data_IF_989727149498
#
_entry.id   IF_989727149498
#
_cell.length_a   1.000
_cell.length_b   1.000
_cell.length_c   1.000
_cell.angle_alpha   90.00
_cell.angle_beta   90.00
_cell.angle_gamma   90.00
#
_symmetry.space_group_name_H-M   'P 1'
#
loop_
_entity.id
_entity.type
_entity.pdbx_description
1 polymer ?
#
# COMPACT_ATOMS: atom_id res chain seq x y z
N UNK A 1 17.39 8.78 61.48
CA UNK A 1 17.74 9.89 60.82
C UNK A 1 17.00 9.61 58.99
N UNK A 2 16.29 10.97 58.90
CA UNK A 2 15.42 10.48 57.28
C UNK A 2 16.08 11.66 56.18
N UNK A 3 16.56 10.25 55.43
CA UNK A 3 17.54 11.37 53.89
C UNK A 3 16.07 11.85 53.20
N UNK A 4 16.56 12.70 52.89
CA UNK A 4 15.07 13.80 52.01
C UNK A 4 15.95 13.14 50.27
N UNK A 5 15.48 12.35 50.12
CA UNK A 5 15.30 12.16 48.33
C UNK A 5 15.16 13.63 47.50
N UNK A 6 16.24 14.63 46.98
CA UNK A 6 15.64 15.64 45.82
C UNK A 6 15.23 14.40 44.69
N UNK A 7 13.94 15.61 44.07
CA UNK A 7 13.60 14.98 42.93
C UNK A 7 13.98 15.82 41.45
N UNK A 8 13.93 15.43 40.72
CA UNK A 8 14.46 15.85 39.56
C UNK A 8 13.87 17.51 38.79
N UNK A 9 14.88 18.18 39.00
CA UNK A 9 14.22 19.35 38.03
C UNK A 9 13.52 19.33 36.58
N UNK A 10 12.24 20.20 36.82
CA UNK A 10 11.69 20.53 35.66
C UNK A 10 12.48 21.24 34.16
N UNK A 11 11.76 20.20 32.94
CA UNK A 11 11.88 20.91 31.52
C UNK A 11 11.80 22.59 31.38
N UNK A 12 12.85 22.84 30.91
CA UNK A 12 12.97 24.28 30.68
C UNK A 12 11.92 24.41 29.56
N UNK A 13 10.64 25.36 28.93
CA UNK A 13 10.13 26.21 28.35
C UNK A 13 10.99 26.60 27.21
N UNK A 14 11.53 26.75 26.13
CA UNK A 14 11.97 27.37 24.94
C UNK A 14 11.23 27.87 24.39
N UNK A 15 10.49 29.60 25.09
CA UNK A 15 9.84 30.51 24.28
C UNK A 15 10.71 30.64 23.23
N UNK A 16 10.34 30.49 21.59
CA UNK A 16 10.74 30.87 20.62
C UNK A 16 9.77 31.96 19.65
N UNK A 17 10.34 33.02 19.90
CA UNK A 17 9.69 34.14 19.30
C UNK A 17 9.01 34.41 18.09
N UNK A 18 7.70 34.92 18.57
CA UNK A 18 7.29 35.49 17.22
C UNK A 18 7.81 36.01 15.71
N UNK A 19 7.83 35.40 14.34
CA UNK A 19 7.74 36.36 13.59
C UNK A 19 6.78 36.60 12.77
N UNK A 20 6.54 37.59 12.55
CA UNK A 20 5.12 38.14 12.01
C UNK A 20 5.56 38.92 11.07
N UNK A 21 4.03 39.11 9.91
CA UNK A 21 4.14 39.52 8.65
C UNK A 21 4.75 39.40 7.69
N UNK A 22 4.27 39.27 6.04
CA UNK A 22 3.94 40.30 4.92
C UNK A 22 2.71 40.10 4.35
N UNK A 23 1.70 40.71 4.24
CA UNK A 23 0.37 39.40 2.86
C UNK A 23 1.04 40.77 1.91
N UNK A 24 0.35 39.36 0.82
CA UNK A 24 -0.06 40.00 -0.54
C UNK A 24 -1.63 39.60 -1.04
N UNK A 25 -2.30 40.31 -0.93
CA UNK A 25 -3.79 40.44 -1.85
C UNK A 25 -3.41 40.34 -3.11
N UNK A 26 -4.11 39.22 -3.45
CA UNK A 26 -4.10 39.55 -5.52
C UNK A 26 -5.96 39.31 -5.10
N UNK A 27 -6.83 40.00 -5.27
CA UNK A 27 -8.04 40.49 -5.83
C UNK A 27 -7.89 40.48 -7.33
N UNK A 28 -8.25 39.75 -8.23
CA UNK A 28 -9.12 39.79 -9.38
C UNK A 28 -10.40 39.24 -9.40
N UNK A 29 -11.44 40.38 -9.95
CA UNK A 29 -12.65 39.98 -9.62
C UNK A 29 -13.35 39.47 -11.27
N UNK A 30 -14.22 38.90 -11.45
CA UNK A 30 -14.96 38.21 -12.13
C UNK A 30 -14.89 38.21 -13.59
N UNK A 31 -15.52 37.16 -14.47
CA UNK A 31 -16.94 37.54 -14.87
C UNK A 31 -16.92 36.06 -15.54
N UNK A 32 -18.12 35.44 -15.48
CA UNK A 32 -18.86 34.62 -16.34
C UNK A 32 -19.08 34.48 -17.36
N UNK A 33 -18.82 33.85 -18.97
CA UNK A 33 -19.55 33.64 -19.78
C UNK A 33 -19.34 32.21 -20.39
N UNK A 34 -21.05 31.74 -20.21
CA UNK A 34 -20.64 30.74 -21.48
C UNK A 34 -21.14 30.59 -22.26
N UNK A 35 -20.24 29.84 -23.31
CA UNK A 35 -20.74 29.84 -24.99
C UNK A 35 -20.83 28.54 -25.14
N UNK A 36 -22.02 28.18 -25.52
CA UNK A 36 -22.60 26.58 -26.01
C UNK A 36 -21.77 27.08 -27.65
N UNK A 37 -21.22 26.15 -28.66
CA UNK A 37 -21.17 25.96 -29.90
C UNK A 37 -21.33 24.71 -30.30
N UNK A 38 -22.30 24.35 -31.33
CA UNK A 38 -22.73 23.13 -31.88
C UNK A 38 -21.22 22.70 -33.01
N UNK A 39 -21.55 21.38 -32.87
CA UNK A 39 -20.82 20.53 -33.79
C UNK A 39 -21.39 20.98 -35.57
N UNK A 40 -20.55 20.52 -36.22
CA UNK A 40 -20.29 20.23 -37.68
C UNK A 40 -19.19 19.86 -38.73
N UNK A 41 -19.28 18.12 -38.33
CA UNK A 41 -18.76 17.46 -39.48
C UNK A 41 -17.87 18.04 -40.65
N UNK A 42 -16.72 17.61 -40.91
CA UNK A 42 -15.99 17.37 -42.48
C UNK A 42 -14.91 16.61 -42.54
N UNK A 43 -14.86 15.53 -42.40
CA UNK A 43 -13.83 14.05 -43.32
C UNK A 43 -13.46 14.83 -44.69
N UNK A 44 -11.95 14.95 -44.99
CA UNK A 44 -11.82 13.43 -45.89
C UNK A 44 -10.31 13.07 -45.81
N UNK A 45 -10.27 11.32 -44.95
CA UNK A 45 -9.19 10.78 -45.96
C UNK A 45 -9.35 10.69 -46.88
N UNK A 46 -8.08 10.13 -48.48
CA UNK A 46 -7.37 9.05 -47.92
C UNK A 46 -5.92 9.26 -48.60
N UNK A 47 -4.39 8.32 -47.93
CA UNK A 47 -4.50 7.32 -49.23
C UNK A 47 -3.41 6.40 -48.22
N UNK A 48 -3.53 5.21 -48.60
CA UNK A 48 -2.63 4.17 -48.19
C UNK A 48 -1.44 3.60 -48.92
N UNK A 49 -0.26 3.64 -47.96
CA UNK A 49 1.05 2.91 -48.51
C UNK A 49 1.32 1.35 -47.21
N UNK A 50 1.01 0.35 -47.63
CA UNK A 50 1.34 -1.25 -47.37
C UNK A 50 2.41 -1.48 -47.45
N UNK A 51 2.39 -2.46 -46.24
CA UNK A 51 3.53 -3.37 -45.93
C UNK A 51 4.66 -3.13 -45.05
N UNK A 52 5.07 -3.67 -44.28
CA UNK A 52 4.64 -5.10 -43.60
C UNK A 52 4.57 -5.58 -41.99
N UNK A 53 3.45 -6.41 -41.57
CA UNK A 53 3.45 -6.77 -40.78
C UNK A 53 4.96 -7.66 -40.30
N UNK A 54 5.66 -7.66 -39.71
CA UNK A 54 6.77 -8.48 -38.96
C UNK A 54 6.99 -8.10 -37.77
N UNK A 55 6.55 -7.76 -36.87
CA UNK A 55 6.92 -7.44 -35.31
C UNK A 55 5.80 -8.40 -34.24
N UNK A 56 4.67 -8.80 -34.69
CA UNK A 56 4.32 -10.00 -33.99
C UNK A 56 4.69 -11.67 -33.72
N UNK A 57 6.54 -11.45 -33.22
CA UNK A 57 6.62 -12.69 -32.57
C UNK A 57 7.99 -12.48 -31.72
N UNK A 58 6.90 -12.02 -30.29
CA UNK A 58 7.88 -11.82 -29.24
C UNK A 58 7.37 -11.35 -28.13
N UNK A 59 5.59 -11.42 -27.79
CA UNK A 59 4.92 -11.44 -26.58
C UNK A 59 3.91 -12.71 -27.28
N UNK A 60 4.23 -14.12 -26.51
CA UNK A 60 3.36 -14.79 -26.44
C UNK A 60 2.38 -14.28 -25.49
N UNK A 61 1.51 -13.65 -25.58
CA UNK A 61 -0.17 -13.32 -24.89
C UNK A 61 -0.35 -14.65 -23.99
N UNK A 62 0.01 -15.13 -22.92
CA UNK A 62 -0.28 -15.43 -22.05
C UNK A 62 -0.69 -14.42 -21.40
N UNK A 63 -2.14 -14.49 -21.19
CA UNK A 63 -3.10 -13.40 -20.61
C UNK A 63 -3.16 -14.23 -18.99
N UNK A 64 -2.18 -12.98 -18.46
CA UNK A 64 -0.98 -13.46 -17.13
C UNK A 64 -2.21 -13.77 -16.33
N UNK A 65 -2.40 -14.74 -15.83
CA UNK A 65 -3.32 -16.12 -14.90
C UNK A 65 -3.31 -15.26 -13.41
N UNK A 66 -4.73 -14.63 -13.41
CA UNK A 66 -4.60 -14.08 -12.18
C UNK A 66 -5.08 -15.28 -10.85
N UNK A 67 -3.73 -14.93 -10.37
CA UNK A 67 -3.46 -16.34 -8.80
C UNK A 67 -4.65 -15.23 -7.83
N UNK A 68 -5.35 -16.00 -7.14
CA UNK A 68 -6.14 -15.87 -5.70
C UNK A 68 -5.58 -16.33 -4.39
N UNK A 69 -5.27 -15.65 -3.60
CA UNK A 69 -4.90 -15.18 -2.40
C UNK A 69 -5.41 -15.40 -1.48
N UNK A 70 -5.61 -16.26 -0.12
CA UNK A 70 -6.30 -16.00 1.06
C UNK A 70 -5.09 -15.51 2.05
N UNK A 71 -5.62 -13.98 2.64
CA UNK A 71 -4.44 -13.22 3.43
C UNK A 71 -5.23 -13.34 4.53
N UNK A 72 -5.02 -13.63 5.96
CA UNK A 72 -4.99 -13.40 7.51
C UNK A 72 -4.99 -12.59 8.01
N UNK A 73 -4.90 -11.30 8.54
CA UNK A 73 -4.61 -10.62 9.47
C UNK A 73 -4.94 -10.67 10.55
N UNK A 74 -4.19 -10.92 11.41
CA UNK A 74 -4.51 -11.29 13.30
C UNK A 74 -4.93 -9.65 13.79
N UNK A 75 -5.43 -8.75 14.03
CA UNK A 75 -5.23 -7.71 15.22
C UNK A 75 -4.84 -7.49 16.68
N UNK A 76 -3.66 -7.30 16.68
CA UNK A 76 -3.59 -7.44 18.13
C UNK A 76 -4.37 -6.92 19.26
N UNK A 77 -3.81 -6.99 20.41
CA UNK A 77 -5.32 -7.06 21.55
C UNK A 77 -5.07 -6.03 22.41
N UNK A 78 -3.54 -5.01 21.56
CA UNK A 78 -3.12 -3.74 22.12
C UNK A 78 -3.66 -3.10 21.18
N UNK A 79 -4.30 -3.37 20.11
CA UNK A 79 -4.71 -2.26 18.93
C UNK A 79 -6.06 -1.49 19.52
N UNK A 80 -6.69 -0.70 19.45
CA UNK A 80 -8.11 0.06 19.31
C UNK A 80 -8.83 -0.66 19.27
N UNK A 81 -10.59 -0.78 19.96
CA UNK A 81 -11.40 -1.23 19.29
C UNK A 81 -12.08 -1.95 18.46
N UNK A 82 -12.31 -0.63 17.17
CA UNK A 82 -12.47 -0.77 15.93
C UNK A 82 -11.27 0.14 15.43
N UNK A 83 -11.27 -0.04 14.28
CA UNK A 83 -10.33 1.11 13.17
C UNK A 83 -10.97 1.22 12.11
N UNK A 84 -11.29 2.73 11.94
CA UNK A 84 -11.71 3.44 10.51
C UNK A 84 -10.61 3.35 9.72
N UNK A 85 -9.61 3.23 9.97
CA UNK A 85 -7.97 3.48 9.34
C UNK A 85 -7.61 2.46 7.75
N UNK A 86 -7.77 3.21 6.48
CA UNK A 86 -7.36 2.37 5.67
C UNK A 86 -6.35 1.53 5.60
N UNK A 87 -6.05 0.24 5.48
CA UNK A 87 -4.95 -0.53 5.27
C UNK A 87 -4.57 -1.11 3.50
N UNK A 88 -3.92 -0.49 3.54
CA UNK A 88 -3.34 -1.18 2.23
C UNK A 88 -2.48 -1.90 2.32
N UNK A 89 -2.33 -2.95 1.37
CA UNK A 89 -1.24 -4.12 1.58
C UNK A 89 -0.45 -4.62 0.15
N UNK A 90 0.98 -4.43 0.54
CA UNK A 90 1.86 -5.27 -1.08
C UNK A 90 2.55 -6.41 -0.15
N UNK A 91 2.22 -7.84 -1.55
CA UNK A 91 3.48 -8.65 -1.18
C UNK A 91 3.88 -8.95 -2.49
N UNK A 92 4.75 -9.90 -2.12
CA UNK A 92 5.84 -10.46 -3.59
C UNK A 92 6.90 -11.64 -3.29
N UNK A 93 6.86 -12.21 -4.49
CA UNK A 93 8.30 -13.41 -3.91
C UNK A 93 9.79 -12.49 -4.90
N UNK A 94 10.67 -13.53 -4.72
CA UNK A 94 12.06 -12.98 -5.15
C UNK A 94 11.97 -12.52 -6.82
N UNK A 95 11.24 -12.87 -7.43
CA UNK A 95 10.98 -12.71 -8.43
C UNK A 95 9.90 -11.58 -9.09
N UNK A 96 9.84 -10.82 -7.94
CA UNK A 96 8.97 -9.54 -8.27
C UNK A 96 7.31 -9.78 -8.39
N UNK A 97 6.81 -10.35 -8.57
CA UNK A 97 5.55 -10.98 -8.66
C UNK A 97 4.93 -10.17 -7.01
N UNK A 98 4.65 -9.10 -7.56
CA UNK A 98 4.09 -8.38 -6.55
C UNK A 98 2.08 -8.32 -6.56
N UNK A 99 1.88 -8.79 -5.63
CA UNK A 99 -0.03 -8.47 -5.25
C UNK A 99 -0.02 -7.45 -4.42
N UNK A 100 -0.81 -6.15 -5.06
CA UNK A 100 -1.42 -5.69 -4.33
C UNK A 100 -2.80 -5.00 -4.51
N UNK A 101 -2.99 -4.58 -2.47
CA UNK A 101 -4.70 -4.51 -2.66
C UNK A 101 -4.73 -2.68 -1.89
N UNK A 102 -5.06 -1.76 -3.01
CA UNK A 102 -5.38 -0.80 -2.06
C UNK A 102 -6.00 -0.11 -1.27
N UNK A 103 -6.90 -1.10 -0.77
CA UNK A 103 -7.64 -0.81 0.67
C UNK A 103 -8.46 -2.46 0.99
N UNK A 104 -7.88 -2.76 2.27
CA UNK A 104 -8.56 -3.81 2.50
C UNK A 104 -9.83 -3.38 3.52
N UNK A 105 -10.77 -4.46 2.95
CA UNK A 105 -12.10 -3.89 3.44
C UNK A 105 -12.34 -5.55 3.91
N UNK A 106 -13.70 -5.45 5.08
CA UNK A 106 -14.42 -6.56 5.86
C UNK A 106 -15.43 -7.05 4.38
N UNK A 107 -15.60 -8.40 4.32
CA UNK A 107 -16.60 -9.10 3.60
C UNK A 107 -17.41 -8.06 2.74
N UNK A 108 -18.29 -7.21 3.89
CA UNK A 108 -19.43 -6.59 3.98
C UNK A 108 -18.87 -5.06 4.35
N UNK A 109 -19.72 -3.90 3.79
CA UNK A 109 -19.36 -2.65 4.62
C UNK A 109 -19.87 -2.60 5.56
N UNK A 110 -21.19 -3.33 6.98
CA UNK A 110 -21.55 -3.38 8.18
C UNK A 110 -20.59 -4.56 8.61
N UNK A 111 -20.10 -5.62 7.90
CA UNK A 111 -18.72 -6.09 8.87
C UNK A 111 -17.83 -5.49 9.04
N UNK A 112 -17.51 -4.72 9.97
CA UNK A 112 -16.02 -4.26 10.34
C UNK A 112 -15.01 -4.83 10.54
N UNK A 113 -13.99 -4.78 9.56
CA UNK A 113 -12.66 -5.19 9.81
C UNK A 113 -11.76 -4.82 10.90
N UNK A 114 -10.98 -5.74 11.02
CA UNK A 114 -9.88 -4.47 11.84
C UNK A 114 -9.80 -4.86 13.23
N UNK A 115 -11.15 -5.31 14.18
CA UNK A 115 -11.58 -5.32 15.36
C UNK A 115 -10.26 -5.74 16.23
N UNK A 116 -10.36 -5.17 17.49
CA UNK A 116 -9.18 -5.67 18.36
C UNK A 116 -9.24 -7.37 18.49
N UNK A 117 -8.08 -7.58 18.71
CA UNK A 117 -7.88 -9.42 18.96
C UNK A 117 -8.78 -10.71 17.77
N UNK A 118 -9.03 -9.78 16.87
CA UNK A 118 -9.58 -10.78 15.63
C UNK A 118 -9.06 -11.30 14.61
N UNK A 119 -9.48 -12.07 14.25
CA UNK A 119 -9.00 -12.55 12.32
C UNK A 119 -9.73 -12.46 11.36
N UNK A 120 -8.97 -11.39 10.89
CA UNK A 120 -10.12 -11.05 9.58
C UNK A 120 -9.57 -11.80 8.43
N UNK A 121 -9.93 -12.18 7.34
CA UNK A 121 -9.60 -13.21 6.33
C UNK A 121 -9.91 -12.21 5.02
N UNK A 122 -9.06 -11.68 4.14
CA UNK A 122 -9.33 -11.34 2.68
C UNK A 122 -8.67 -12.02 1.34
N UNK A 123 -9.61 -12.33 0.26
CA UNK A 123 -9.30 -12.57 -0.79
C UNK A 123 -8.26 -11.36 -1.42
N UNK A 124 -7.48 -11.91 -1.80
CA UNK A 124 -6.53 -10.67 -2.88
C UNK A 124 -6.55 -11.50 -4.00
N UNK A 125 -6.39 -10.44 -4.79
CA UNK A 125 -6.25 -10.82 -6.41
C UNK A 125 -4.78 -10.09 -7.35
N UNK A 126 -3.45 -11.10 -7.87
CA UNK A 126 -3.01 -10.34 -8.33
C UNK A 126 -2.14 -11.43 -9.49
N UNK A 127 -0.31 -11.41 -9.94
CA UNK A 127 0.35 -12.35 -10.47
C UNK A 127 0.01 -13.69 -9.87
N UNK A 128 0.58 -14.51 -10.00
CA UNK A 128 0.57 -15.96 -9.07
C UNK A 128 2.05 -15.75 -9.13
N UNK A 129 2.64 -16.12 -7.86
CA UNK A 129 4.25 -15.72 -7.49
C UNK A 129 4.40 -17.55 -7.07
N UNK A 130 5.70 -17.54 -6.77
CA UNK A 130 6.15 -18.65 -5.84
C UNK A 130 7.38 -18.55 -4.98
N UNK A 131 6.09 -18.46 -3.95
CA UNK A 131 6.75 -18.09 -2.33
C UNK A 131 6.89 -16.77 -2.12
N UNK A 132 5.73 -16.26 -1.29
CA UNK A 132 6.06 -15.41 -0.85
C UNK A 132 7.28 -15.03 0.15
N UNK A 133 8.05 -14.22 -0.31
CA UNK A 133 8.86 -13.48 0.73
C UNK A 133 9.12 -12.25 1.68
N UNK A 134 8.25 -11.25 0.39
CA UNK A 134 8.42 -10.07 1.70
C UNK A 134 6.56 -9.42 1.77
N UNK A 135 6.51 -8.65 2.64
CA UNK A 135 4.71 -7.84 2.82
C UNK A 135 5.29 -6.90 3.65
N UNK A 136 4.62 -5.50 2.66
CA UNK A 136 4.09 -4.58 3.14
C UNK A 136 2.65 -4.24 3.89
N UNK A 137 2.87 -3.19 5.07
CA UNK A 137 1.70 -2.68 5.25
C UNK A 137 1.64 -1.25 4.88
N UNK A 138 0.51 -0.61 4.61
CA UNK A 138 0.55 0.78 5.41
C UNK A 138 -0.68 1.44 5.30
N UNK A 139 -1.07 1.78 6.33
CA UNK A 139 -1.81 2.09 7.20
C UNK A 139 -2.16 3.71 7.12
N UNK A 140 -3.62 4.53 7.10
CA UNK A 140 -3.95 5.81 6.52
C UNK A 140 -5.29 6.24 7.68
N UNK A 141 -4.76 6.80 8.80
CA UNK A 141 -6.00 7.62 9.59
C UNK A 141 -5.54 7.59 11.05
N UNK A 142 -6.09 7.82 11.90
CA UNK A 142 -5.39 8.37 12.88
C UNK A 142 -5.64 7.20 14.08
N UNK A 143 -6.55 6.41 14.07
CA UNK A 143 -6.48 5.57 15.09
C UNK A 143 -5.25 4.30 15.68
N UNK A 144 -4.36 4.55 15.17
CA UNK A 144 -3.02 3.70 15.49
C UNK A 144 -3.41 2.31 15.29
N UNK A 145 -4.05 1.84 14.43
CA UNK A 145 -4.08 0.15 14.58
C UNK A 145 -2.68 -0.76 14.10
N UNK A 146 -3.04 -2.25 15.14
CA UNK A 146 -1.85 -2.77 15.33
C UNK A 146 -2.30 -3.99 15.30
N UNK A 147 -1.36 -4.31 13.79
CA UNK A 147 -1.49 -5.58 13.56
C UNK A 147 -0.52 -6.66 14.56
N UNK A 148 -1.03 -8.20 14.65
CA UNK A 148 -0.12 -9.26 15.54
C UNK A 148 0.39 -9.85 14.43
N UNK A 149 0.07 -10.39 13.32
CA UNK A 149 0.72 -11.14 12.35
C UNK A 149 -0.52 -10.77 10.96
N UNK A 150 0.58 -11.39 9.71
CA UNK A 150 0.02 -11.57 8.48
C UNK A 150 0.30 -13.12 8.03
N UNK A 151 -0.35 -13.48 7.39
CA UNK A 151 -0.52 -14.81 6.99
C UNK A 151 -0.88 -14.73 5.20
N UNK A 152 0.24 -15.29 4.40
CA UNK A 152 -0.58 -15.23 2.91
C UNK A 152 -0.63 -16.63 2.61
N UNK A 153 -1.83 -17.24 2.36
CA UNK A 153 -1.98 -18.67 1.97
C UNK A 153 -1.94 -18.22 -0.15
N UNK A 154 -0.64 -19.65 -0.44
CA UNK A 154 -0.66 -19.08 -1.86
C UNK A 154 -1.71 -19.91 -2.51
N UNK A 155 -2.68 -20.19 -3.58
CA UNK A 155 -3.02 -20.87 -4.11
C UNK A 155 -2.79 -22.39 -4.18
N UNK A 156 -1.63 -22.53 -4.08
CA UNK A 156 -0.96 -23.96 -4.05
C UNK A 156 -0.32 -24.76 -2.91
N UNK A 157 -0.47 -23.96 -2.08
CA UNK A 157 -0.06 -24.02 -0.88
C UNK A 157 -0.93 -24.51 0.42
N UNK A 158 -0.97 -25.14 1.26
CA UNK A 158 -1.59 -24.68 2.46
C UNK A 158 -0.71 -24.40 3.64
N UNK A 159 0.54 -23.87 3.32
CA UNK A 159 1.38 -23.59 4.35
C UNK A 159 1.93 -22.09 3.75
N UNK A 160 1.08 -21.28 4.98
CA UNK A 160 1.37 -19.75 5.00
C UNK A 160 2.65 -18.98 5.13
N UNK A 161 2.85 -18.33 4.01
CA UNK A 161 4.05 -17.07 4.58
C UNK A 161 3.52 -16.10 5.77
N UNK A 162 4.20 -16.38 6.84
CA UNK A 162 4.00 -15.55 7.94
C UNK A 162 4.55 -14.18 8.62
N UNK A 163 4.33 -13.39 8.60
CA UNK A 163 4.96 -11.99 8.82
C UNK A 163 4.52 -11.55 10.45
N UNK A 164 5.40 -11.27 11.18
CA UNK A 164 4.78 -10.97 12.70
C UNK A 164 4.96 -9.42 12.53
N UNK A 165 3.73 -9.24 13.63
CA UNK A 165 3.90 -7.48 13.80
C UNK A 165 4.11 -7.12 15.11
N UNK A 166 4.16 -6.49 16.06
CA UNK A 166 3.83 -6.44 17.57
C UNK A 166 3.70 -4.56 17.60
N UNK A 167 4.30 -3.57 17.01
CA UNK A 167 3.84 -2.16 17.03
C UNK A 167 2.98 -1.41 16.34
N UNK A 168 1.80 -0.98 16.92
CA UNK A 168 1.26 0.14 15.90
C UNK A 168 2.04 0.99 14.51
N UNK A 169 0.95 0.69 13.96
CA UNK A 169 1.72 1.10 12.31
C UNK A 169 2.11 2.58 12.38
N UNK A 170 3.08 3.18 11.53
CA UNK A 170 3.57 4.13 11.25
C UNK A 170 1.98 4.69 10.16
N UNK A 171 1.84 6.15 10.45
CA UNK A 171 0.69 6.62 9.14
C UNK A 171 1.20 7.13 8.38
N UNK A 172 0.51 6.65 6.76
CA UNK A 172 1.00 7.14 5.56
C UNK A 172 2.43 6.28 5.24
N UNK A 173 2.70 5.50 5.79
CA UNK A 173 4.50 4.70 5.26
C UNK A 173 4.13 3.50 5.62
N UNK A 174 4.97 2.68 4.23
CA UNK A 174 4.65 1.15 4.10
C UNK A 174 5.68 0.54 5.01
N UNK A 175 4.85 -0.01 6.14
CA UNK A 175 6.26 -0.64 6.92
C UNK A 175 5.98 -2.68 6.71
N UNK A 176 6.55 -2.96 6.96
CA UNK A 176 6.91 -4.64 6.70
C UNK A 176 8.40 -5.42 6.61
N UNK A 177 8.35 -6.19 6.05
CA UNK A 177 9.50 -7.34 6.09
C UNK A 177 9.85 -7.39 4.56
N UNK A 178 11.29 -8.03 4.62
CA UNK A 178 11.70 -8.37 3.12
C UNK A 178 13.06 -9.07 3.41
N UNK A 179 12.41 -10.73 3.74
CA UNK A 179 13.13 -11.78 3.76
C UNK A 179 13.20 -12.48 2.90
N UNK A 180 13.29 -12.03 1.07
CA UNK A 180 13.56 -12.71 0.55
C UNK A 180 15.32 -13.30 0.16
N UNK A 181 15.55 -14.02 -0.27
CA UNK A 181 17.21 -14.68 -0.76
C UNK A 181 17.76 -13.75 -1.47
N UNK A 182 18.74 -13.58 -1.75
CA UNK A 182 19.56 -12.85 -2.47
C UNK A 182 19.85 -13.67 -3.74
N UNK A 183 19.46 -13.31 -4.86
CA UNK A 183 19.60 -14.23 -6.24
C UNK A 183 20.81 -14.22 -6.07
N UNK A 184 21.45 -15.31 -6.06
CA UNK A 184 23.41 -15.63 -6.51
C UNK A 184 23.31 -14.92 -7.81
N UNK A 185 24.07 -13.68 -7.89
CA UNK A 185 24.12 -13.43 -9.10
C UNK A 185 25.43 -14.84 -9.64
N UNK A 186 24.98 -15.62 -10.77
CA UNK A 186 25.28 -16.52 -11.31
C UNK A 186 26.69 -15.71 -11.86
N UNK A 187 27.59 -16.34 -11.18
CA UNK A 187 29.46 -16.19 -11.40
C UNK A 187 29.29 -16.67 -12.64
N UNK A 188 29.16 -15.76 -13.74
CA UNK A 188 30.24 -16.27 -15.03
C UNK A 188 31.41 -16.94 -14.84
N UNK A 189 31.75 -17.85 -13.82
CA UNK A 189 33.24 -18.63 -14.26
C UNK A 189 33.10 -19.00 -15.72
N UNK A 190 33.05 -18.34 -16.24
CA UNK A 190 33.93 -18.83 -17.84
C UNK A 190 35.12 -19.78 -17.30
N UNK A 191 35.38 -20.44 -17.28
CA UNK A 191 36.78 -21.06 -17.62
C UNK A 191 36.83 -22.30 -18.69
#
# INVERSE_FOLDING_TARGET
MARRRRGPPPPQRRHHHLVLLALAAFSCLASATTTTTTSSSKQPQPADILLPALAAAAAGADAARTCWYTVQIKTSCASPRRTSDAVSLAFGDVYRNEVYAARLAGASPSSGAFERCATDTFRVGGPCGYGVCYLYLRRSGGDGWTPQWVRVYEPTSDTPSTFYYGDPLPNAVWYGFNRCPRLAAAATAAQ
#
